data_IF_370087718536
#
_entry.id   IF_370087718536
#
_cell.length_a   1.000
_cell.length_b   1.000
_cell.length_c   1.000
_cell.angle_alpha   90.00
_cell.angle_beta   90.00
_cell.angle_gamma   90.00
#
_symmetry.space_group_name_H-M   'P 1'
#
loop_
_entity.id
_entity.type
_entity.pdbx_description
1 polymer ?
#
# COMPACT_ATOMS: atom_id res chain seq x y z
N UNK A 1 -21.11 9.76 20.07
CA UNK A 1 -21.63 8.66 19.16
C UNK A 1 -21.06 7.24 19.68
N UNK A 2 -21.45 6.32 19.67
CA UNK A 2 -21.24 5.33 20.40
C UNK A 2 -20.07 4.31 19.01
N UNK A 3 -18.49 4.47 19.39
CA UNK A 3 -18.07 4.12 18.18
C UNK A 3 -17.73 2.49 18.67
N UNK A 4 -17.14 1.91 17.41
CA UNK A 4 -17.37 0.43 17.17
C UNK A 4 -15.90 -0.04 18.25
N UNK A 5 -15.83 -1.02 19.36
CA UNK A 5 -14.65 -1.39 19.48
C UNK A 5 -13.93 -2.85 18.91
N UNK A 6 -12.56 -2.68 19.34
CA UNK A 6 -11.84 -4.00 18.51
C UNK A 6 -12.20 -5.12 19.80
N UNK A 7 -12.44 -6.70 19.42
CA UNK A 7 -12.51 -7.36 20.35
C UNK A 7 -11.57 -7.61 21.50
N UNK A 8 -11.35 -7.72 22.55
CA UNK A 8 -10.05 -7.53 23.31
C UNK A 8 -8.59 -8.67 22.43
N UNK A 9 -8.23 -8.71 22.34
CA UNK A 9 -6.83 -9.17 21.86
C UNK A 9 -5.80 -9.87 23.17
N UNK A 10 -5.38 -10.79 22.90
CA UNK A 10 -4.50 -11.37 23.97
C UNK A 10 -2.86 -11.38 23.40
N UNK A 11 -1.99 -10.84 23.54
CA UNK A 11 -0.54 -11.24 22.70
C UNK A 11 0.29 -11.76 23.66
N UNK A 12 1.28 -11.79 23.43
CA UNK A 12 2.41 -12.61 24.28
C UNK A 12 2.73 -10.80 24.60
N UNK A 13 3.29 -11.46 26.15
CA UNK A 13 4.44 -10.13 26.87
C UNK A 13 5.24 -9.55 26.02
N UNK A 14 6.12 -10.06 25.81
CA UNK A 14 7.28 -9.94 24.69
C UNK A 14 6.78 -8.72 23.60
N UNK A 15 5.79 -9.24 22.94
CA UNK A 15 5.66 -8.76 21.90
C UNK A 15 4.84 -7.33 22.29
N UNK A 16 3.72 -7.45 23.42
CA UNK A 16 3.50 -6.13 23.90
C UNK A 16 4.64 -5.10 24.43
N UNK A 17 5.65 -5.47 25.21
CA UNK A 17 6.56 -4.96 25.61
C UNK A 17 7.41 -4.05 24.31
N UNK A 18 7.53 -4.69 23.37
CA UNK A 18 8.19 -4.30 21.90
C UNK A 18 7.02 -3.34 21.27
N UNK A 19 6.05 -3.08 21.38
CA UNK A 19 4.95 -2.28 21.22
C UNK A 19 4.98 -0.80 22.01
N UNK A 20 5.26 -0.86 22.97
CA UNK A 20 5.41 -0.37 24.15
C UNK A 20 6.88 0.58 24.11
N UNK A 21 7.81 0.22 23.51
CA UNK A 21 9.43 0.74 23.83
C UNK A 21 9.62 1.40 21.94
N UNK A 22 8.48 1.29 21.23
CA UNK A 22 8.61 1.97 20.01
C UNK A 22 7.55 3.30 20.24
N UNK A 23 7.05 3.27 20.84
CA UNK A 23 5.71 4.76 21.44
C UNK A 23 6.65 6.01 21.02
N UNK A 24 5.72 6.50 20.00
CA UNK A 24 5.97 8.36 20.10
C UNK A 24 5.64 9.36 21.53
N UNK A 25 6.08 10.06 21.47
CA UNK A 25 5.87 10.72 22.51
C UNK A 25 4.30 11.64 22.36
N UNK A 26 3.84 11.31 23.60
CA UNK A 26 2.20 11.19 23.67
C UNK A 26 1.31 10.55 22.76
N UNK A 27 1.80 9.04 22.08
CA UNK A 27 1.62 8.13 21.22
C UNK A 27 0.79 7.48 22.65
N UNK A 28 -0.54 6.44 22.33
CA UNK A 28 -1.03 5.51 22.79
C UNK A 28 -1.03 3.79 22.45
N UNK A 29 -0.34 3.07 23.00
CA UNK A 29 -0.44 1.52 22.52
C UNK A 29 -2.02 1.54 21.80
N UNK A 30 -2.63 1.89 22.24
CA UNK A 30 -3.96 1.82 21.64
C UNK A 30 -3.99 2.48 19.90
N UNK A 31 -3.77 3.97 20.24
CA UNK A 31 -3.82 4.94 18.27
C UNK A 31 -2.39 3.91 17.50
N UNK A 32 -1.18 4.08 18.20
CA UNK A 32 0.04 2.71 17.40
C UNK A 32 -0.87 2.10 16.60
N UNK A 33 -1.70 0.82 17.49
CA UNK A 33 -2.42 -0.47 17.01
C UNK A 33 -3.15 -0.15 15.86
N UNK A 34 -4.55 0.91 16.11
CA UNK A 34 -5.16 1.35 15.52
C UNK A 34 -4.74 1.73 13.98
N UNK A 35 -3.50 2.36 14.05
CA UNK A 35 -2.90 3.15 12.48
C UNK A 35 -1.97 2.13 11.74
N UNK A 36 -1.40 1.17 12.67
CA UNK A 36 -0.76 -0.21 12.13
C UNK A 36 -1.89 -1.20 11.97
N UNK A 37 -3.57 -1.13 12.02
CA UNK A 37 -4.47 -1.76 11.23
C UNK A 37 -4.59 -0.99 10.25
N UNK A 38 -4.73 0.33 10.18
CA UNK A 38 -4.84 1.14 8.80
C UNK A 38 -4.36 0.81 7.88
N UNK A 39 -2.85 1.10 8.09
CA UNK A 39 -1.67 0.87 7.07
C UNK A 39 -1.87 -0.91 6.93
N UNK A 40 -2.25 -1.60 7.44
CA UNK A 40 -2.17 -3.22 6.83
C UNK A 40 -3.80 -3.34 5.93
N UNK A 41 -4.77 -2.63 6.61
CA UNK A 41 -5.72 -2.92 5.88
C UNK A 41 -5.90 -2.41 4.48
N UNK A 42 -4.96 -1.01 4.13
CA UNK A 42 -4.69 0.23 3.01
C UNK A 42 -3.82 -1.43 2.58
N UNK A 43 -2.89 -1.79 3.08
CA UNK A 43 -1.50 -2.99 1.65
C UNK A 43 -2.50 -3.93 1.41
N UNK A 44 -3.57 -4.58 2.18
CA UNK A 44 -4.37 -5.66 1.58
C UNK A 44 -5.02 -5.30 0.46
N UNK A 45 -5.43 -3.91 0.97
CA UNK A 45 -6.49 -4.04 -0.57
C UNK A 45 -5.92 -3.19 -1.93
N UNK A 46 -4.70 -2.73 -1.70
CA UNK A 46 -4.31 -2.04 -2.48
C UNK A 46 -3.41 -3.48 -3.35
N UNK A 47 -2.91 -4.22 -2.63
CA UNK A 47 -1.96 -5.57 -2.85
C UNK A 47 -3.28 -6.39 -3.69
N UNK A 48 -4.54 -6.87 -3.18
CA UNK A 48 -5.73 -7.04 -3.80
C UNK A 48 -5.96 -6.48 -5.17
N UNK A 49 -6.17 -5.40 -5.16
CA UNK A 49 -6.67 -4.97 -6.65
C UNK A 49 -5.65 -5.09 -7.40
N UNK A 50 -3.86 -4.90 -7.05
CA UNK A 50 -2.76 -4.68 -8.32
C UNK A 50 -2.95 -6.29 -8.50
N UNK A 51 -3.21 -7.11 -7.90
CA UNK A 51 -3.04 -9.17 -7.92
C UNK A 51 -4.56 -8.83 -9.68
N UNK A 52 -6.11 -8.24 -9.34
CA UNK A 52 -7.09 -8.22 -10.14
C UNK A 52 -6.74 -7.62 -11.23
N UNK A 53 -5.59 -5.86 -11.26
CA UNK A 53 -5.61 -5.63 -12.24
C UNK A 53 -4.62 -6.15 -13.25
N UNK A 54 -3.65 -7.08 -12.81
CA UNK A 54 -2.70 -7.82 -12.66
C UNK A 54 -3.33 -8.90 -13.83
N UNK A 55 -4.38 -9.55 -13.50
CA UNK A 55 -4.55 -11.14 -13.76
C UNK A 55 -5.63 -10.60 -15.39
N UNK A 56 -6.44 -9.14 -15.24
CA UNK A 56 -7.06 -8.43 -16.02
C UNK A 56 -6.47 -8.48 -17.60
N UNK A 57 -4.92 -7.82 -16.95
CA UNK A 57 -4.35 -7.12 -18.14
C UNK A 57 -3.81 -8.19 -18.91
N UNK A 58 -3.45 -9.57 -18.59
CA UNK A 58 -2.67 -10.38 -18.58
C UNK A 58 -4.02 -11.31 -20.03
N UNK A 59 -5.30 -11.54 -19.09
CA UNK A 59 -6.51 -12.18 -20.02
C UNK A 59 -6.65 -11.09 -21.05
N UNK A 60 -6.55 -9.76 -20.85
CA UNK A 60 -6.35 -8.95 -22.29
C UNK A 60 -5.91 -9.07 -23.37
N UNK A 61 -4.58 -8.99 -22.77
CA UNK A 61 -3.27 -9.11 -23.57
C UNK A 61 -3.33 -10.82 -24.83
N UNK A 62 -3.48 -11.70 -24.11
CA UNK A 62 -4.09 -13.24 -24.19
C UNK A 62 -5.45 -12.61 -25.56
N UNK A 63 -6.22 -12.43 -25.44
CA UNK A 63 -7.40 -12.31 -25.88
C UNK A 63 -6.86 -10.85 -27.30
N UNK A 64 -6.03 -10.34 -27.09
CA UNK A 64 -5.86 -9.12 -28.34
C UNK A 64 -4.24 -9.37 -28.66
N UNK A 65 -3.80 -10.12 -28.32
CA UNK A 65 -2.49 -10.25 -28.72
C UNK A 65 -1.59 -9.35 -28.61
N UNK A 66 -2.17 -8.26 -28.03
CA UNK A 66 -0.92 -6.99 -28.02
C UNK A 66 -0.17 -7.17 -26.71
N UNK A 67 0.78 -7.13 -26.87
CA UNK A 67 1.95 -6.83 -25.89
C UNK A 67 3.12 -5.83 -26.37
N UNK A 68 3.98 -5.53 -25.80
CA UNK A 68 4.57 -4.38 -25.47
C UNK A 68 6.15 -5.03 -24.76
N UNK A 69 7.51 -4.48 -25.73
CA UNK A 69 8.67 -4.42 -24.72
C UNK A 69 8.57 -3.83 -23.41
N UNK A 70 9.66 -4.56 -22.18
CA UNK A 70 10.04 -3.75 -21.21
C UNK A 70 10.51 -2.52 -21.34
N UNK A 71 11.50 -2.60 -22.43
CA UNK A 71 12.17 -1.20 -22.89
C UNK A 71 11.27 -0.44 -23.30
N UNK A 72 10.28 -0.54 -24.41
CA UNK A 72 9.61 0.21 -24.75
C UNK A 72 8.92 1.14 -23.84
N UNK A 73 8.06 0.37 -22.92
CA UNK A 73 7.28 0.66 -21.70
C UNK A 73 8.30 1.72 -20.93
N UNK A 74 9.54 1.23 -20.39
CA UNK A 74 10.44 2.06 -19.36
C UNK A 74 10.59 3.07 -20.40
N UNK A 75 10.91 3.46 -21.17
CA UNK A 75 11.31 4.47 -22.07
C UNK A 75 10.07 5.38 -22.29
N UNK A 76 9.07 4.74 -22.67
CA UNK A 76 7.81 6.12 -22.74
C UNK A 76 7.74 6.35 -21.27
N UNK A 77 7.99 5.32 -20.02
CA UNK A 77 7.40 6.08 -18.67
C UNK A 77 8.90 7.09 -18.48
N UNK A 78 10.16 7.05 -18.71
CA UNK A 78 10.59 7.44 -18.00
C UNK A 78 10.61 9.53 -19.58
N UNK A 79 9.90 9.12 -20.43
CA UNK A 79 9.87 10.34 -20.90
C UNK A 79 8.75 11.46 -20.45
N UNK A 80 7.38 10.52 -19.82
CA UNK A 80 6.51 11.06 -19.38
C UNK A 80 6.98 11.67 -17.44
N UNK A 81 8.11 11.42 -17.28
CA UNK A 81 8.42 11.12 -15.89
C UNK A 81 9.34 13.01 -16.17
N UNK A 82 10.11 12.98 -17.71
CA UNK A 82 10.88 14.09 -17.25
C UNK A 82 10.43 15.13 -18.17
N UNK A 83 8.93 14.63 -18.65
CA UNK A 83 7.84 16.02 -18.96
C UNK A 83 7.30 16.74 -17.94
N UNK A 84 7.07 15.90 -16.68
CA UNK A 84 6.34 16.07 -15.45
C UNK A 84 7.15 17.24 -14.91
N UNK A 85 8.67 16.89 -14.43
CA UNK A 85 9.65 17.54 -14.07
C UNK A 85 10.24 18.50 -14.59
N UNK A 86 10.09 18.87 -16.07
CA UNK A 86 9.98 20.25 -16.53
C UNK A 86 9.12 21.09 -16.43
N UNK A 87 8.15 20.38 -16.49
CA UNK A 87 6.44 21.67 -16.06
C UNK A 87 6.41 22.10 -14.53
N UNK A 88 7.32 21.41 -13.50
CA UNK A 88 7.39 21.79 -12.08
C UNK A 88 8.53 22.71 -12.07
N UNK A 89 9.31 22.76 -12.51
CA UNK A 89 10.47 23.32 -12.74
C UNK A 89 10.34 25.35 -13.39
N UNK A 90 9.38 25.16 -14.28
CA UNK A 90 8.84 26.12 -15.06
C UNK A 90 7.85 27.22 -13.95
#
# INVERSE_FOLDING_TARGET
MKTASMPSLRVDPELRHDAESVLLEGETLSSFMEHALRASIQSRRAQKEFIARGLASRDEAKRSGEYFSAADVLAEMEEMLSQADSKTRK
#
